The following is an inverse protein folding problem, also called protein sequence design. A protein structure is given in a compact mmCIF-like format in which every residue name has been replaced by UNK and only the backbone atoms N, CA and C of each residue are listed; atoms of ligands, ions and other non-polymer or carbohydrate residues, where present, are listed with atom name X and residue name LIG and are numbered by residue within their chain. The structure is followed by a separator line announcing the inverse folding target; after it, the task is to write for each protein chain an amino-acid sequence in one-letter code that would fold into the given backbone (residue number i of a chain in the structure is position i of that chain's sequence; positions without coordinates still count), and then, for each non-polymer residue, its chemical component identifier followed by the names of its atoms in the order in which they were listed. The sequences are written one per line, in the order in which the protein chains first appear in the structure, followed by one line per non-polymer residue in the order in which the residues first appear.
data_IF_650259069648
#
_entry.id   IF_650259069648
#
_cell.length_a   1.000
_cell.length_b   1.000
_cell.length_c   1.000
_cell.angle_alpha   90.00
_cell.angle_beta   90.00
_cell.angle_gamma   90.00
#
_symmetry.space_group_name_H-M   'P 1'
#
loop_
_entity.id
_entity.type
_entity.pdbx_description
1 polymer ?
#
# COMPACT_ATOMS: atom_id res chain seq x y z
N UNK A 1 13.95 -13.26 60.59
CA UNK A 1 13.77 -14.25 59.53
C UNK A 1 12.03 -14.40 58.88
N UNK A 2 11.97 -13.88 58.03
CA UNK A 2 10.88 -13.60 56.99
C UNK A 2 11.22 -13.08 55.67
N UNK A 3 10.88 -13.39 54.55
CA UNK A 3 11.35 -13.40 53.33
C UNK A 3 11.23 -12.22 52.34
N UNK A 4 12.57 -12.11 51.52
CA UNK A 4 12.89 -11.45 50.26
C UNK A 4 11.48 -11.62 49.50
N UNK A 5 10.88 -10.71 49.36
CA UNK A 5 9.89 -10.85 47.86
C UNK A 5 10.69 -10.93 46.61
N UNK A 6 11.06 -10.79 45.66
CA UNK A 6 11.91 -10.71 44.45
C UNK A 6 10.31 -10.07 43.67
N UNK A 7 10.42 -8.73 43.68
CA UNK A 7 9.43 -8.38 43.01
C UNK A 7 10.18 -8.52 41.45
N UNK A 8 8.53 -9.37 40.99
CA UNK A 8 8.62 -9.86 39.72
C UNK A 8 8.51 -8.54 38.80
N UNK A 9 10.03 -8.26 37.97
CA UNK A 9 9.83 -7.41 36.71
C UNK A 9 9.13 -7.91 35.97
N UNK A 10 7.64 -7.39 35.49
CA UNK A 10 6.91 -8.30 34.53
C UNK A 10 7.49 -7.15 33.61
N UNK A 11 8.12 -7.32 32.57
CA UNK A 11 8.71 -6.21 31.26
C UNK A 11 7.17 -6.53 30.62
N UNK A 12 6.12 -5.42 30.36
CA UNK A 12 5.35 -5.51 29.54
C UNK A 12 5.97 -5.04 28.05
N UNK A 13 6.65 -5.55 27.22
CA UNK A 13 6.89 -5.34 26.00
C UNK A 13 5.71 -5.18 25.18
N UNK A 14 5.31 -3.74 25.21
CA UNK A 14 4.56 -2.97 24.97
C UNK A 14 5.36 -3.02 23.28
N UNK A 15 4.57 -3.53 22.04
CA UNK A 15 5.19 -3.76 21.11
C UNK A 15 4.59 -2.38 20.49
N UNK A 16 5.59 -0.89 20.63
CA UNK A 16 5.46 0.24 20.06
C UNK A 16 5.07 0.07 18.75
N UNK A 17 3.81 -0.54 17.98
CA UNK A 17 3.99 -0.36 16.54
C UNK A 17 4.76 0.98 16.07
N UNK A 18 6.09 0.36 15.51
CA UNK A 18 6.79 0.75 15.06
C UNK A 18 6.58 1.97 13.74
N UNK A 19 6.88 3.24 14.33
CA UNK A 19 6.22 4.19 13.23
C UNK A 19 5.61 3.29 12.09
N UNK A 20 4.77 3.27 11.65
CA UNK A 20 4.47 3.18 9.93
C UNK A 20 4.47 4.61 9.67
N UNK A 21 4.75 4.79 8.60
CA UNK A 21 4.85 6.09 7.83
C UNK A 21 3.50 6.54 7.59
N UNK A 22 2.95 7.59 7.57
CA UNK A 22 1.48 8.34 7.38
C UNK A 22 0.77 7.64 6.46
N UNK A 23 1.09 6.08 5.54
CA UNK A 23 0.95 4.89 5.06
C UNK A 23 -0.31 4.15 6.28
N UNK A 24 -1.50 4.05 5.62
CA UNK A 24 -2.55 2.81 6.71
C UNK A 24 -1.75 2.05 6.57
N UNK A 25 -1.98 0.78 7.69
CA UNK A 25 -1.89 -0.30 7.77
C UNK A 25 -2.67 -0.83 6.79
N UNK A 26 -2.06 -2.15 6.00
CA UNK A 26 -3.12 -3.06 5.14
C UNK A 26 -3.93 -3.57 5.67
N UNK A 27 -4.13 -4.37 7.23
CA UNK A 27 -5.12 -4.76 7.71
C UNK A 27 -6.37 -3.33 8.43
N UNK A 28 -6.00 -2.11 7.47
CA UNK A 28 -7.22 -1.23 8.35
C UNK A 28 -7.58 -0.86 6.91
N UNK A 29 -7.58 -1.40 5.71
CA UNK A 29 -8.15 -0.93 4.50
C UNK A 29 -9.80 -1.02 4.61
N UNK A 30 -10.57 -0.51 5.22
CA UNK A 30 -11.69 -0.78 4.88
C UNK A 30 -12.68 0.94 4.64
N UNK A 31 -13.26 0.48 4.36
CA UNK A 31 -14.39 1.76 4.24
C UNK A 31 -15.28 2.10 5.35
N UNK A 32 -15.80 3.82 5.56
CA UNK A 32 -16.29 3.68 6.47
C UNK A 32 -18.01 3.07 6.97
N UNK A 33 -18.36 2.60 6.05
CA UNK A 33 -19.22 1.32 6.07
C UNK A 33 -19.16 -0.34 6.47
N UNK A 34 -17.54 -0.24 6.52
CA UNK A 34 -16.92 -1.92 7.26
C UNK A 34 -17.12 -2.43 5.72
N UNK A 35 -17.06 -2.23 4.70
CA UNK A 35 -16.56 -2.46 3.23
C UNK A 35 -15.19 -2.91 3.47
N UNK A 36 -15.16 -4.20 2.73
CA UNK A 36 -13.06 -4.16 2.50
C UNK A 36 -13.08 -3.60 0.89
N UNK A 37 -11.95 -2.55 1.12
CA UNK A 37 -10.97 -1.82 0.08
C UNK A 37 -10.11 -2.88 -0.21
N UNK A 38 -9.52 -3.10 -1.44
CA UNK A 38 -8.89 -3.97 -2.07
C UNK A 38 -7.24 -3.28 -2.16
N UNK A 39 -6.77 -2.27 -2.44
CA UNK A 39 -6.10 -1.54 -2.66
C UNK A 39 -6.36 0.26 -2.75
N UNK A 40 -5.19 0.76 -2.05
CA UNK A 40 -5.31 2.74 -1.86
C UNK A 40 -4.03 2.40 -2.74
N UNK A 41 -4.36 4.11 -3.65
CA UNK A 41 -3.22 4.19 -4.18
C UNK A 41 -2.82 5.86 -4.37
N UNK A 42 -2.08 6.34 -3.96
CA UNK A 42 -1.79 8.49 -3.83
C UNK A 42 -0.96 8.61 -4.45
N UNK A 43 -0.92 9.63 -4.55
CA UNK A 43 0.38 10.51 -6.40
C UNK A 43 1.18 10.76 -5.41
N UNK A 44 1.43 10.82 -4.25
CA UNK A 44 2.66 11.52 -3.62
C UNK A 44 3.73 10.33 -3.19
N UNK A 45 4.79 10.06 -3.37
CA UNK A 45 6.09 9.56 -2.08
C UNK A 45 7.07 10.84 -2.21
N UNK A 46 7.56 10.93 -0.90
CA UNK A 46 8.70 11.20 -0.48
C UNK A 46 10.01 10.68 -0.17
N UNK A 47 11.28 11.36 -0.22
CA UNK A 47 12.08 10.84 0.71
C UNK A 47 12.65 10.01 1.87
N UNK A 48 11.39 11.01 3.07
CA UNK A 48 10.79 10.13 4.17
C UNK A 48 9.72 9.47 4.14
N UNK A 49 10.08 8.42 4.73
CA UNK A 49 8.82 7.15 4.22
C UNK A 49 7.83 7.74 5.32
N UNK A 50 7.53 8.65 5.98
CA UNK A 50 6.77 9.01 7.28
C UNK A 50 5.64 9.72 6.38
N UNK A 51 6.29 10.53 5.06
CA UNK A 51 5.47 11.27 4.64
C UNK A 51 4.93 10.93 3.38
N UNK A 52 5.55 9.76 2.92
CA UNK A 52 4.61 8.71 1.71
C UNK A 52 2.81 8.23 1.90
N UNK A 53 2.49 8.36 1.26
CA UNK A 53 0.85 7.71 1.03
C UNK A 53 -0.05 9.30 1.75
N UNK A 54 0.18 10.31 0.93
CA UNK A 54 -0.27 11.84 1.28
C UNK A 54 -0.88 11.93 0.10
N UNK A 55 -1.26 12.79 0.06
CA UNK A 55 -2.06 14.25 -1.09
C UNK A 55 -3.79 13.48 -1.53
N UNK A 56 -3.49 13.04 -3.16
CA UNK A 56 -5.21 12.28 -3.52
C UNK A 56 -5.08 11.34 -3.06
N UNK A 57 -5.56 10.13 -2.78
CA UNK A 57 -6.27 9.27 -2.96
C UNK A 57 -6.93 8.66 -3.72
N UNK A 58 -6.99 7.44 -3.95
CA UNK A 58 -8.13 6.48 -4.55
C UNK A 58 -7.86 5.05 -3.78
N UNK A 59 -9.16 4.84 -3.24
CA UNK A 59 -9.44 3.37 -3.38
C UNK A 59 -10.14 2.71 -4.27
N UNK A 60 -9.59 1.64 -4.28
CA UNK A 60 -10.10 0.50 -5.45
C UNK A 60 -10.68 -0.56 -4.54
N UNK A 61 -12.09 -0.97 -5.08
CA UNK A 61 -12.91 -2.42 -4.33
C UNK A 61 -12.38 -3.32 -5.03
N UNK A 62 -12.72 -4.26 -4.14
CA UNK A 62 -12.60 -5.72 -4.83
C UNK A 62 -13.05 -6.07 -5.93
N UNK A 63 -12.65 -6.50 -7.03
CA UNK A 63 -12.57 -7.09 -8.19
C UNK A 63 -13.13 -5.90 -9.45
N UNK A 64 -12.65 -4.80 -8.93
CA UNK A 64 -11.97 -3.44 -9.66
C UNK A 64 -11.66 -3.81 -10.51
N UNK A 65 -11.51 -3.67 -12.10
CA UNK A 65 -11.03 -3.95 -13.23
C UNK A 65 -11.06 -2.39 -13.67
N UNK A 66 -9.88 -1.51 -14.33
CA UNK A 66 -9.51 -0.43 -14.28
C UNK A 66 -8.90 -0.22 -15.69
N UNK A 67 -8.76 -0.91 -16.97
CA UNK A 67 -8.60 -0.78 -17.84
C UNK A 67 -7.78 0.43 -18.50
N UNK A 68 -8.59 1.28 -18.12
CA UNK A 68 -8.52 3.00 -18.20
C UNK A 68 -8.67 3.80 -17.31
N UNK A 69 -7.80 4.21 -16.14
CA UNK A 69 -8.02 4.58 -14.79
C UNK A 69 -8.13 6.28 -15.70
N UNK A 70 -8.87 6.67 -14.54
CA UNK A 70 -9.08 8.68 -15.04
C UNK A 70 -8.11 9.32 -14.70
N UNK A 71 -8.53 10.50 -15.77
CA UNK A 71 -7.08 11.46 -16.57
C UNK A 71 -6.09 11.59 -15.32
N UNK A 72 -6.35 12.32 -14.41
CA UNK A 72 -5.88 12.42 -12.74
C UNK A 72 -5.28 11.27 -12.37
N UNK A 73 -5.27 10.15 -12.02
CA UNK A 73 -4.71 9.00 -11.67
C UNK A 73 -3.80 8.45 -13.01
N UNK A 74 -3.39 8.73 -14.09
CA UNK A 74 -2.64 8.30 -14.83
C UNK A 74 -0.99 8.16 -14.83
N UNK A 75 -0.68 7.37 -14.50
CA UNK A 75 0.96 7.83 -14.71
C UNK A 75 1.45 8.91 -13.47
N UNK A 76 0.45 8.95 -12.48
CA UNK A 76 0.62 9.92 -10.91
C UNK A 76 0.83 9.23 -9.64
N UNK A 77 0.57 7.45 -9.84
CA UNK A 77 0.68 6.82 -8.57
C UNK A 77 2.03 6.28 -8.72
N UNK A 78 2.67 6.75 -7.17
CA UNK A 78 3.45 6.82 -6.69
C UNK A 78 4.21 6.05 -5.26
N UNK A 79 2.67 5.88 -4.47
CA UNK A 79 2.54 5.13 -3.44
C UNK A 79 1.62 4.01 -3.60
N UNK A 80 1.54 2.92 -2.68
CA UNK A 80 0.68 2.04 -2.35
C UNK A 80 0.44 1.38 -1.70
N UNK A 81 -0.96 0.76 -0.60
CA UNK A 81 -1.37 -0.02 0.19
C UNK A 81 -2.19 -1.10 -0.50
N UNK A 82 -2.17 -2.75 0.13
CA UNK A 82 -2.55 -3.38 -0.54
C UNK A 82 -3.08 -4.36 0.41
N UNK A 83 -4.83 -4.46 0.70
CA UNK A 83 -4.99 -5.06 1.82
C UNK A 83 -4.41 -6.72 1.90
N UNK A 84 -4.93 -7.60 3.15
CA UNK A 84 -4.65 -8.49 3.51
C UNK A 84 -4.50 -9.26 2.30
N UNK A 85 -5.96 -10.66 2.16
CA UNK A 85 -6.27 -11.50 1.13
C UNK A 85 -6.74 -10.79 -0.57
N UNK A 86 -5.40 -10.30 -1.03
CA UNK A 86 -5.33 -9.49 -1.81
C UNK A 86 -4.43 -9.07 -2.66
N UNK A 87 -4.57 -8.92 -4.45
CA UNK A 87 -3.49 -8.57 -5.44
C UNK A 87 -3.88 -8.06 -5.60
N UNK A 88 -3.22 -6.29 -6.25
CA UNK A 88 -3.20 -5.35 -7.35
C UNK A 88 -2.45 -5.45 -8.74
N UNK A 89 -2.85 -5.94 -9.56
CA UNK A 89 -2.13 -6.30 -10.79
C UNK A 89 -1.92 -4.67 -11.73
N UNK A 90 -0.93 -3.81 -11.98
CA UNK A 90 -0.90 -3.04 -12.67
C UNK A 90 0.04 -3.26 -14.07
N UNK A 91 -0.28 -2.31 -15.28
CA UNK A 91 0.34 -1.82 -16.41
C UNK A 91 0.56 -0.70 -16.30
N UNK A 92 1.58 -0.69 -17.37
CA UNK A 92 2.22 0.56 -18.29
C UNK A 92 1.65 1.41 -19.06
N UNK A 93 0.78 0.52 -19.31
CA UNK A 93 -0.39 0.90 -20.42
C UNK A 93 -1.45 0.91 -20.37
N UNK A 94 -2.36 2.01 -20.67
CA UNK A 94 -3.69 1.37 -21.16
C UNK A 94 -4.04 0.14 -21.65
N UNK A 95 -5.79 -0.10 -21.78
CA UNK A 95 -5.97 -1.48 -22.07
C UNK A 95 -5.34 -2.64 -21.51
N UNK A 96 -4.49 -2.50 -20.15
CA UNK A 96 -3.47 -3.33 -19.73
C UNK A 96 -2.47 -3.95 -20.32
N UNK A 97 -2.20 -3.23 -21.06
CA UNK A 97 -0.66 -3.58 -22.10
C UNK A 97 0.35 -2.66 -21.33
N UNK A 98 1.93 -2.90 -22.24
CA UNK A 98 2.77 -2.79 -21.66
C UNK A 98 4.16 -3.87 -20.47
N UNK A 99 4.39 -3.24 -19.89
CA UNK A 99 4.73 -4.09 -18.43
C UNK A 99 4.12 -4.12 -17.53
N UNK A 100 3.59 -5.35 -16.90
CA UNK A 100 2.81 -5.65 -15.67
C UNK A 100 3.87 -5.73 -14.37
N UNK A 101 3.16 -5.32 -13.10
CA UNK A 101 3.68 -6.00 -11.79
C UNK A 101 2.36 -6.59 -10.97
N UNK A 102 2.67 -6.85 -10.13
CA UNK A 102 1.78 -8.10 -9.23
C UNK A 102 1.80 -7.39 -8.32
N UNK A 103 1.48 -6.48 -7.22
CA UNK A 103 1.60 -6.27 -5.46
C UNK A 103 0.53 -7.10 -5.24
N UNK A 104 1.42 -7.88 -3.68
CA UNK A 104 0.43 -8.64 -2.90
C UNK A 104 0.25 -7.67 -1.82
N UNK A 105 -0.16 -8.61 -0.88
CA UNK A 105 -0.81 -7.98 0.82
C UNK A 105 0.60 -7.13 0.84
N UNK A 106 0.38 -5.80 1.36
CA UNK A 106 1.45 -5.14 1.99
C UNK A 106 1.06 -3.58 1.78
N UNK A 107 2.18 -2.43 2.33
CA UNK A 107 2.40 -0.99 2.28
C UNK A 107 3.69 -0.82 1.52
N UNK A 108 3.71 -0.07 0.08
CA UNK A 108 4.64 0.53 -0.95
C UNK A 108 4.32 1.60 -0.79
N UNK A 109 5.81 2.15 0.15
CA UNK A 109 5.84 3.94 0.23
C UNK A 109 5.98 4.81 -1.02
N UNK A 110 6.97 3.87 -1.59
CA UNK A 110 7.62 4.48 -2.80
C UNK A 110 8.09 3.50 -3.83
N UNK A 111 7.33 3.59 -4.85
CA UNK A 111 7.25 2.86 -6.12
C UNK A 111 8.59 3.14 -7.35
N UNK A 112 9.68 4.13 -6.51
CA UNK A 112 10.60 4.39 -7.26
C UNK A 112 11.35 3.54 -6.82
N UNK A 113 11.08 2.32 -5.71
CA UNK A 113 12.41 1.08 -5.43
C UNK A 113 11.73 -0.08 -6.05
N UNK A 114 10.72 0.41 -6.74
CA UNK A 114 10.24 -0.87 -7.68
C UNK A 114 10.41 -0.98 -9.14
N UNK A 115 11.42 -1.87 -9.22
CA UNK A 115 12.24 -1.55 -10.93
C UNK A 115 11.21 -2.39 -12.20
N UNK A 116 10.96 -1.20 -13.15
CA UNK A 116 9.67 -1.64 -14.31
C UNK A 116 11.29 -2.26 -15.32
N UNK A 117 11.47 -3.00 -15.20
CA UNK A 117 12.63 -3.62 -16.12
C UNK A 117 13.55 -3.37 -15.60
N UNK A 118 14.95 -3.43 -16.58
CA UNK A 118 16.25 -2.70 -17.00
C UNK A 118 16.42 -1.19 -16.31
N UNK A 119 15.60 -0.40 -17.14
CA UNK A 119 15.51 0.99 -17.19
C UNK A 119 14.17 1.80 -16.61
N UNK A 120 14.15 2.04 -15.58
CA UNK A 120 12.64 3.04 -14.94
C UNK A 120 12.26 2.25 -13.61
N UNK A 121 10.99 2.45 -13.08
CA UNK A 121 10.77 2.37 -11.98
C UNK A 121 9.06 2.26 -12.22
N UNK A 122 8.36 1.87 -11.41
CA UNK A 122 6.53 2.25 -10.89
C UNK A 122 6.22 3.29 -10.61
N UNK A 123 6.83 4.11 -9.88
CA UNK A 123 6.36 5.44 -9.48
C UNK A 123 5.96 6.32 -10.73
N UNK A 124 4.97 6.99 -10.96
CA UNK A 124 4.36 7.54 -12.28
C UNK A 124 4.36 7.14 -13.47
N UNK A 125 4.53 5.47 -13.44
CA UNK A 125 4.49 4.70 -14.46
C UNK A 125 2.69 3.75 -14.27
N UNK A 126 2.09 4.14 -13.61
CA UNK A 126 0.49 3.15 -14.12
C UNK A 126 -0.44 3.54 -14.59
N UNK A 127 -1.11 2.72 -15.69
CA UNK A 127 -1.87 3.50 -16.20
C UNK A 127 -2.60 2.15 -16.74
N UNK A 128 -3.02 1.53 -16.31
CA UNK A 128 -4.35 0.56 -15.72
C UNK A 128 -4.24 -0.72 -14.52
N UNK A 129 -4.83 -1.30 -13.58
CA UNK A 129 -5.12 -1.61 -12.28
C UNK A 129 -6.02 -2.63 -12.39
N UNK A 130 -6.16 -3.99 -11.88
CA UNK A 130 -7.26 -4.97 -11.66
C UNK A 130 -6.80 -5.48 -10.60
N UNK A 131 -7.57 -5.18 -9.56
CA UNK A 131 -7.39 -5.81 -8.38
C UNK A 131 -8.48 -6.82 -7.51
N UNK A 132 -7.66 -7.95 -7.08
CA UNK A 132 -8.09 -9.24 -6.98
C UNK A 132 -8.53 -9.80 -5.41
N UNK A 133 -9.48 -10.20 -4.57
CA UNK A 133 -9.12 -10.74 -3.25
C UNK A 133 -10.04 -11.89 -3.65
N UNK A 134 -9.81 -12.75 -2.25
CA UNK A 134 -9.77 -14.03 -1.85
C UNK A 134 -9.74 -14.20 -0.51
#
# INVERSE_FOLDING_TARGET
MAPLCPLLLALALVAIPGVRGACPAAADLKNPDGTRTCAKVYDKSDPYYENCCQGAELSIEPGTDLPFLPSDWRNVISSLVVAPRCELTVWSRRGKGGKSHKFTAGVYPRLEEYRRGILGHWSNAIASIYCRCY
#
